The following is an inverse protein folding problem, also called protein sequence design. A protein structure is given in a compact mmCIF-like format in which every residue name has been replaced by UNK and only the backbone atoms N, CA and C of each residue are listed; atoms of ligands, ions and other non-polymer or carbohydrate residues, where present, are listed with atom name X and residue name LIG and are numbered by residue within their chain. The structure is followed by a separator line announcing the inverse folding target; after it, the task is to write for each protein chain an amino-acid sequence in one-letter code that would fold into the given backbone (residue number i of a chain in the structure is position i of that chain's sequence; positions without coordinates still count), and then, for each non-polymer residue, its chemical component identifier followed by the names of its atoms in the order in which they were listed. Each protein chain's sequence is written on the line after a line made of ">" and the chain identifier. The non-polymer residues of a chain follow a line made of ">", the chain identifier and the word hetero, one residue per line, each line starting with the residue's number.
data_IF_485965868091
#
_entry.id   IF_485965868091
#
_cell.length_a   1.000
_cell.length_b   1.000
_cell.length_c   1.000
_cell.angle_alpha   90.00
_cell.angle_beta   90.00
_cell.angle_gamma   90.00
#
_symmetry.space_group_name_H-M   'P 1'
#
loop_
_entity.id
_entity.type
_entity.pdbx_description
1 polymer ?
#
# COMPACT_ATOMS: atom_id res chain seq x y z
N UNK A 1 -9.02 -45.75 26.89
CA UNK A 1 -8.51 -46.87 25.98
C UNK A 1 -8.75 -46.99 24.88
N UNK A 2 -7.52 -47.38 24.12
CA UNK A 2 -7.59 -47.88 22.82
C UNK A 2 -7.42 -47.09 21.36
N UNK A 3 -6.24 -46.54 21.07
CA UNK A 3 -6.10 -46.76 19.70
C UNK A 3 -6.39 -47.87 18.41
N UNK A 4 -6.21 -47.22 17.56
CA UNK A 4 -6.71 -48.38 16.42
C UNK A 4 -5.86 -47.59 15.20
N UNK A 5 -4.57 -48.23 14.60
CA UNK A 5 -4.00 -47.55 13.61
C UNK A 5 -4.38 -48.88 12.77
N UNK A 6 -4.60 -48.39 10.85
CA UNK A 6 -5.08 -49.26 10.29
C UNK A 6 -3.86 -49.31 9.35
N UNK A 7 -3.19 -50.63 9.18
CA UNK A 7 -2.30 -50.71 8.50
C UNK A 7 -2.59 -51.49 6.52
N UNK A 8 -1.91 -50.74 6.18
CA UNK A 8 -1.99 -51.21 5.03
C UNK A 8 -1.38 -52.46 4.19
N UNK A 9 -1.72 -52.89 3.36
CA UNK A 9 -1.18 -54.35 3.08
C UNK A 9 0.26 -54.50 2.27
N UNK A 10 1.41 -55.40 3.08
CA UNK A 10 2.16 -55.93 2.46
C UNK A 10 2.37 -56.40 1.53
N UNK A 11 3.14 -56.07 0.60
CA UNK A 11 3.05 -56.31 -1.01
C UNK A 11 4.51 -57.08 -1.00
N UNK A 12 4.53 -58.44 -1.85
CA UNK A 12 5.99 -59.14 -1.28
C UNK A 12 6.56 -58.95 -2.28
N UNK A 13 8.09 -58.59 -1.94
CA UNK A 13 8.88 -58.21 -3.39
C UNK A 13 9.37 -59.30 -4.26
N UNK A 14 9.45 -58.88 -5.62
CA UNK A 14 9.84 -59.17 -6.71
C UNK A 14 11.41 -58.45 -7.03
N UNK A 15 12.40 -59.20 -7.31
CA UNK A 15 13.80 -58.82 -7.34
C UNK A 15 13.63 -58.06 -9.04
N UNK A 16 13.73 -56.58 -8.82
CA UNK A 16 14.21 -55.89 -10.02
C UNK A 16 14.77 -55.00 -9.57
N UNK A 17 16.37 -54.40 -10.47
CA UNK A 17 17.46 -53.43 -9.78
C UNK A 17 16.67 -51.68 -9.68
N UNK A 18 17.43 -51.04 -8.79
CA UNK A 18 16.20 -49.94 -8.54
C UNK A 18 16.90 -48.98 -10.07
N UNK A 19 15.59 -48.02 -10.29
CA UNK A 19 15.91 -47.20 -11.54
C UNK A 19 17.09 -45.73 -10.74
N UNK A 20 18.42 -45.28 -11.52
CA UNK A 20 18.85 -44.37 -10.46
C UNK A 20 18.40 -43.30 -10.45
N UNK A 21 18.10 -42.34 -9.11
CA UNK A 21 17.88 -41.43 -8.58
C UNK A 21 18.27 -40.28 -9.47
N UNK A 22 16.50 -39.41 -9.69
CA UNK A 22 16.46 -38.23 -10.38
C UNK A 22 17.44 -36.87 -9.73
N UNK A 23 18.47 -36.49 -10.69
CA UNK A 23 19.28 -35.42 -10.16
C UNK A 23 18.48 -34.37 -9.62
N UNK A 24 18.93 -33.62 -8.76
CA UNK A 24 17.96 -32.00 -8.57
C UNK A 24 18.51 -31.28 -9.92
N UNK A 25 17.23 -30.03 -10.27
CA UNK A 25 16.90 -29.40 -11.35
C UNK A 25 18.64 -28.64 -11.61
N UNK A 26 18.93 -29.49 -12.55
CA UNK A 26 20.05 -28.33 -13.02
C UNK A 26 19.71 -27.82 -14.31
N UNK A 27 19.32 -26.26 -14.24
CA UNK A 27 19.03 -25.39 -15.11
C UNK A 27 20.32 -25.16 -16.30
N UNK A 28 20.42 -26.30 -16.86
CA UNK A 28 21.24 -26.22 -18.01
C UNK A 28 20.83 -25.56 -19.31
N UNK A 29 20.90 -24.13 -19.29
CA UNK A 29 20.75 -24.11 -20.69
C UNK A 29 21.61 -24.23 -22.17
N UNK A 30 20.84 -24.77 -22.59
CA UNK A 30 21.48 -24.89 -24.03
C UNK A 30 21.13 -23.68 -25.12
N UNK A 31 22.36 -23.29 -25.73
CA UNK A 31 22.47 -21.86 -26.74
C UNK A 31 21.22 -22.37 -28.02
N UNK A 32 19.99 -22.25 -28.00
CA UNK A 32 19.24 -22.34 -28.84
C UNK A 32 17.72 -21.92 -28.51
N UNK A 33 17.33 -20.96 -29.50
CA UNK A 33 16.36 -20.51 -29.88
C UNK A 33 15.33 -21.19 -29.61
N UNK A 34 14.03 -20.83 -29.18
CA UNK A 34 12.93 -21.66 -29.40
C UNK A 34 12.02 -21.51 -30.64
N UNK A 35 11.94 -22.91 -31.11
CA UNK A 35 10.85 -22.39 -32.47
C UNK A 35 9.36 -21.73 -31.92
N UNK A 36 9.11 -20.98 -32.41
CA UNK A 36 8.06 -20.37 -32.60
C UNK A 36 6.58 -21.61 -32.93
N UNK A 37 6.07 -21.15 -31.56
CA UNK A 37 4.69 -22.14 -31.65
C UNK A 37 3.24 -21.88 -32.39
N UNK A 38 3.11 -22.35 -33.41
CA UNK A 38 1.94 -21.63 -33.94
C UNK A 38 0.47 -21.20 -33.80
N UNK A 39 0.42 -19.90 -33.60
CA UNK A 39 -0.88 -19.62 -33.34
C UNK A 39 -1.84 -19.40 -34.70
N UNK A 40 -2.85 -20.77 -34.63
CA UNK A 40 -3.67 -20.82 -35.40
C UNK A 40 -5.11 -20.03 -36.16
N UNK A 41 -5.02 -18.92 -35.39
CA UNK A 41 -5.64 -17.66 -35.54
C UNK A 41 -5.87 -16.66 -36.32
N UNK A 42 -4.92 -16.94 -37.46
CA UNK A 42 -4.62 -15.47 -38.35
C UNK A 42 -4.90 -16.26 -40.03
N UNK A 43 -5.53 -15.84 -40.47
CA UNK A 43 -6.31 -16.37 -41.73
C UNK A 43 -4.19 -15.24 -42.46
N UNK A 44 -3.97 -16.45 -43.79
CA UNK A 44 -3.08 -15.63 -44.26
C UNK A 44 -3.53 -15.37 -45.44
N UNK A 45 -3.01 -13.74 -45.67
CA UNK A 45 -2.47 -12.94 -46.79
C UNK A 45 -2.03 -13.24 -47.93
N UNK A 46 -2.22 -13.32 -48.89
CA UNK A 46 -1.57 -13.53 -49.82
C UNK A 46 -0.21 -13.22 -50.05
N UNK A 47 1.06 -13.38 -50.57
CA UNK A 47 2.17 -12.79 -51.21
C UNK A 47 2.44 -11.86 -52.03
N UNK A 48 2.48 -10.77 -51.46
CA UNK A 48 2.67 -9.34 -52.85
C UNK A 48 4.08 -9.21 -52.52
N UNK A 49 4.66 -8.75 -53.79
CA UNK A 49 6.38 -8.41 -53.72
C UNK A 49 6.54 -7.46 -52.58
N UNK A 50 7.79 -7.75 -52.69
CA UNK A 50 8.62 -6.39 -51.65
C UNK A 50 8.76 -4.87 -51.81
N UNK A 51 8.15 -4.20 -51.41
CA UNK A 51 8.31 -2.56 -52.00
C UNK A 51 9.79 -2.49 -51.56
N UNK A 52 10.98 -2.08 -51.25
CA UNK A 52 12.51 -1.41 -51.42
C UNK A 52 11.98 -0.48 -50.58
N UNK A 53 12.09 -0.25 -49.64
CA UNK A 53 11.79 0.80 -48.18
C UNK A 53 13.14 0.86 -47.49
N UNK A 54 13.83 1.78 -48.13
CA UNK A 54 14.97 2.08 -46.99
C UNK A 54 14.39 2.10 -45.04
N UNK A 55 15.69 1.73 -44.13
CA UNK A 55 14.56 1.92 -43.05
C UNK A 55 15.13 3.26 -42.67
N UNK A 56 13.63 3.91 -42.74
CA UNK A 56 13.19 5.06 -42.18
C UNK A 56 13.01 4.56 -40.22
N UNK A 57 14.25 4.55 -39.59
CA UNK A 57 14.09 4.23 -38.06
C UNK A 57 13.63 5.57 -37.86
N UNK A 58 12.41 5.49 -36.93
CA UNK A 58 12.07 6.77 -36.54
C UNK A 58 12.83 8.03 -35.58
N UNK A 59 12.73 9.04 -35.47
CA UNK A 59 14.26 9.83 -35.09
C UNK A 59 14.16 9.29 -33.40
N UNK A 60 15.42 8.59 -32.58
CA UNK A 60 15.35 8.23 -31.65
C UNK A 60 15.00 9.34 -30.81
N UNK A 61 13.95 8.79 -29.68
CA UNK A 61 13.00 9.84 -28.69
C UNK A 61 14.28 9.97 -27.83
N UNK A 62 14.21 11.62 -27.56
CA UNK A 62 15.03 12.18 -26.95
C UNK A 62 15.46 11.56 -25.77
N UNK A 63 16.61 10.96 -25.33
CA UNK A 63 16.69 10.07 -24.18
C UNK A 63 15.80 10.90 -22.98
N UNK A 64 14.75 10.38 -22.48
CA UNK A 64 13.83 10.35 -21.40
C UNK A 64 14.80 10.48 -20.17
N UNK A 65 15.32 12.15 -19.78
CA UNK A 65 16.34 12.38 -18.46
C UNK A 65 14.69 11.60 -17.61
N UNK A 66 15.50 11.15 -16.41
CA UNK A 66 14.50 10.33 -15.83
C UNK A 66 14.28 11.35 -14.50
N UNK A 67 13.38 12.05 -15.27
CA UNK A 67 12.74 13.03 -13.90
C UNK A 67 11.88 12.21 -13.12
N UNK A 68 12.56 11.66 -11.78
CA UNK A 68 11.87 11.43 -10.93
C UNK A 68 10.32 11.76 -10.73
N UNK A 69 9.48 10.89 -11.54
CA UNK A 69 8.30 10.84 -11.36
C UNK A 69 7.57 11.59 -9.84
N UNK A 70 7.96 12.57 -8.82
CA UNK A 70 6.95 12.36 -7.75
C UNK A 70 5.57 12.41 -8.09
N UNK A 71 4.65 12.04 -7.57
CA UNK A 71 3.62 11.82 -7.95
C UNK A 71 3.28 12.90 -6.84
N UNK A 72 2.55 14.27 -8.18
CA UNK A 72 2.29 15.17 -7.48
C UNK A 72 1.07 15.21 -6.42
N UNK A 73 1.11 15.82 -5.32
CA UNK A 73 0.37 15.36 -4.36
C UNK A 73 -0.40 17.06 -4.17
N UNK A 74 -1.76 16.98 -3.34
CA UNK A 74 -2.48 18.48 -3.06
C UNK A 74 -1.76 18.71 -1.53
N UNK A 75 -1.83 17.72 -0.93
CA UNK A 75 -1.51 17.95 0.33
C UNK A 75 -0.12 18.10 0.71
N UNK A 76 0.95 18.37 -0.51
CA UNK A 76 2.16 18.91 -0.39
C UNK A 76 2.82 20.07 -1.39
N UNK A 77 3.31 21.21 -0.74
CA UNK A 77 3.35 21.24 0.54
C UNK A 77 2.76 21.44 1.70
N UNK A 78 2.71 21.02 2.91
CA UNK A 78 1.70 21.19 4.07
C UNK A 78 1.01 22.32 4.66
N UNK A 79 2.10 23.65 4.11
CA UNK A 79 1.73 25.18 4.71
C UNK A 79 0.38 25.93 4.88
N UNK A 80 -0.27 25.31 3.53
CA UNK A 80 -1.56 25.68 3.45
C UNK A 80 -2.60 25.43 4.54
N UNK A 81 -2.18 24.45 5.40
CA UNK A 81 -2.98 23.24 6.26
C UNK A 81 -2.67 23.91 7.46
N UNK A 82 -3.75 24.46 8.65
CA UNK A 82 -3.24 25.05 10.31
C UNK A 82 -2.77 23.78 10.64
N UNK A 83 -1.51 24.00 11.40
CA UNK A 83 -0.85 23.61 12.18
C UNK A 83 -1.64 23.52 13.46
N UNK A 84 -1.57 21.82 13.83
CA UNK A 84 -2.33 21.92 15.14
C UNK A 84 -1.02 20.86 16.19
N UNK A 85 -0.31 20.47 15.94
CA UNK A 85 0.98 20.05 16.76
C UNK A 85 1.93 20.30 15.79
N UNK A 86 3.29 20.68 16.67
CA UNK A 86 4.55 21.17 16.08
C UNK A 86 5.46 20.07 15.93
N UNK A 87 5.67 18.90 17.00
CA UNK A 87 6.58 17.88 16.75
C UNK A 87 6.42 16.61 17.16
N UNK A 88 5.91 15.75 16.38
CA UNK A 88 6.03 15.87 15.01
C UNK A 88 5.09 16.26 14.32
N UNK A 89 4.65 17.15 13.34
CA UNK A 89 3.56 18.38 12.67
C UNK A 89 2.79 17.20 12.39
N UNK A 90 0.85 17.98 13.13
CA UNK A 90 0.25 17.47 12.68
C UNK A 90 -0.51 18.79 12.08
N UNK A 91 -1.78 18.73 11.12
CA UNK A 91 -1.86 19.33 10.11
C UNK A 91 -3.52 19.47 10.36
N UNK A 92 -4.64 20.42 10.10
CA UNK A 92 -5.89 19.80 9.87
C UNK A 92 -5.83 20.35 8.35
N UNK A 93 -7.23 19.14 8.48
CA UNK A 93 -7.75 19.09 7.01
C UNK A 93 -8.85 19.16 6.57
N UNK A 94 -9.69 20.18 5.84
CA UNK A 94 -11.17 19.81 5.62
C UNK A 94 -11.87 18.83 4.97
N UNK A 95 -13.13 18.34 5.18
CA UNK A 95 -13.34 17.27 4.43
C UNK A 95 -13.46 17.79 2.85
N UNK A 96 -13.69 19.14 2.34
CA UNK A 96 -13.51 19.42 0.80
C UNK A 96 -12.01 19.30 0.85
N UNK A 97 -10.98 19.76 1.19
CA UNK A 97 -9.43 19.27 0.71
C UNK A 97 -9.19 18.02 0.45
N UNK A 98 -9.63 17.13 1.37
CA UNK A 98 -9.51 15.88 1.37
C UNK A 98 -10.23 14.83 0.27
N UNK A 99 -11.32 15.32 0.00
CA UNK A 99 -11.86 15.20 -1.62
C UNK A 99 -11.36 15.42 -2.73
N UNK A 100 -10.78 16.48 -2.30
CA UNK A 100 -10.33 16.97 -3.78
C UNK A 100 -8.88 16.54 -3.94
N UNK A 101 -7.90 16.06 -2.74
CA UNK A 101 -6.42 15.17 -2.75
C UNK A 101 -7.19 13.89 -3.33
N UNK A 102 -7.97 13.28 -2.76
CA UNK A 102 -8.45 12.01 -3.27
C UNK A 102 -8.58 11.53 -4.54
N UNK A 103 -9.04 12.48 -5.31
CA UNK A 103 -9.60 12.63 -6.36
C UNK A 103 -8.80 13.14 -7.57
N UNK A 104 -7.79 14.07 -7.18
CA UNK A 104 -6.52 14.11 -7.74
C UNK A 104 -5.67 12.78 -7.81
N UNK A 105 -5.69 12.25 -6.80
CA UNK A 105 -4.51 10.95 -6.42
C UNK A 105 -4.42 10.18 -7.45
N UNK A 106 -6.25 9.75 -7.82
CA UNK A 106 -6.59 8.48 -8.17
C UNK A 106 -6.52 8.88 -9.59
N UNK A 107 -6.72 10.29 -9.85
CA UNK A 107 -6.42 10.20 -11.51
C UNK A 107 -4.83 10.20 -12.09
N UNK A 108 -3.74 9.69 -11.34
CA UNK A 108 -2.65 10.39 -11.53
C UNK A 108 -2.25 9.00 -12.05
N UNK A 109 -1.17 8.78 -13.00
CA UNK A 109 -0.74 7.67 -13.49
C UNK A 109 -0.01 6.85 -12.09
N UNK A 110 -0.13 5.01 -12.69
CA UNK A 110 0.32 4.63 -11.71
C UNK A 110 1.80 4.72 -12.07
N UNK A 111 3.01 4.83 -10.85
CA UNK A 111 4.56 4.50 -10.94
C UNK A 111 4.45 3.37 -11.90
N UNK A 112 5.88 3.27 -13.30
CA UNK A 112 6.35 2.35 -13.92
C UNK A 112 6.73 1.16 -13.10
N UNK A 113 6.09 -0.30 -13.17
CA UNK A 113 6.44 -1.54 -12.49
C UNK A 113 7.88 -1.47 -11.63
N UNK A 114 9.11 -1.28 -12.79
CA UNK A 114 10.20 -1.83 -12.86
C UNK A 114 10.95 -0.42 -11.01
N UNK A 115 10.12 0.28 -11.09
CA UNK A 115 10.68 1.14 -10.10
C UNK A 115 9.80 1.03 -8.75
N UNK A 116 8.69 0.58 -8.63
CA UNK A 116 8.59 -0.28 -7.05
C UNK A 116 8.41 -1.33 -6.81
N UNK A 117 8.67 -2.36 -8.52
CA UNK A 117 8.97 -3.97 -7.89
C UNK A 117 10.43 -3.98 -8.08
N UNK A 118 10.95 -5.20 -7.00
CA UNK A 118 10.39 -5.89 -5.93
C UNK A 118 9.83 -5.16 -4.70
N UNK A 119 9.72 -4.35 -4.53
CA UNK A 119 10.00 -3.19 -3.06
C UNK A 119 8.08 -3.83 -2.61
N UNK A 120 7.28 -3.84 -3.68
CA UNK A 120 5.64 -3.86 -3.55
C UNK A 120 5.72 -5.48 -3.00
N UNK A 121 6.50 -6.54 -3.29
CA UNK A 121 6.40 -7.81 -2.44
C UNK A 121 7.06 -8.32 -1.29
N UNK A 122 7.64 -7.65 -0.77
CA UNK A 122 7.62 -7.40 0.51
C UNK A 122 8.98 -8.30 0.30
N UNK A 123 10.30 -7.48 1.15
CA UNK A 123 11.73 -8.06 1.26
C UNK A 123 12.27 -7.94 2.44
N UNK A 124 11.66 -8.33 3.58
CA UNK A 124 11.86 -8.76 4.58
C UNK A 124 13.63 -9.12 4.84
N UNK A 125 14.28 -9.08 5.43
CA UNK A 125 16.01 -9.47 6.04
C UNK A 125 16.34 -10.58 5.87
N UNK A 126 15.18 -11.17 7.34
CA UNK A 126 15.05 -12.59 7.02
C UNK A 126 14.57 -13.80 6.08
N UNK A 127 14.52 -13.04 5.24
CA UNK A 127 13.71 -13.64 4.41
C UNK A 127 14.39 -14.39 3.32
N UNK A 128 15.41 -15.22 3.53
CA UNK A 128 16.34 -15.87 2.51
C UNK A 128 15.62 -16.01 0.86
N UNK A 129 14.46 -16.79 1.23
CA UNK A 129 14.01 -17.34 0.09
C UNK A 129 13.35 -16.23 -1.22
N UNK A 130 12.83 -15.21 -0.61
CA UNK A 130 12.57 -14.18 -1.15
C UNK A 130 13.30 -13.73 -1.51
N UNK A 131 14.12 -12.96 -1.05
CA UNK A 131 15.52 -12.63 -1.11
C UNK A 131 16.55 -12.85 -2.35
N UNK A 132 16.42 -14.43 -2.55
CA UNK A 132 17.57 -15.49 -3.37
C UNK A 132 16.29 -15.32 -4.64
N UNK A 133 15.36 -15.32 -4.94
CA UNK A 133 14.41 -14.72 -5.97
C UNK A 133 14.33 -13.47 -6.26
N UNK A 134 14.01 -12.63 -5.85
CA UNK A 134 14.01 -10.77 -6.13
C UNK A 134 15.14 -9.93 -6.40
N UNK A 135 15.70 -10.77 -5.28
CA UNK A 135 16.77 -9.57 -4.92
C UNK A 135 18.43 -10.41 -5.26
N UNK A 136 18.55 -11.52 -5.98
CA UNK A 136 19.80 -12.19 -6.29
C UNK A 136 21.39 -11.30 -6.47
N UNK A 137 20.92 -10.25 -7.14
CA UNK A 137 21.85 -9.41 -7.73
C UNK A 137 21.79 -8.09 -7.54
N UNK A 138 20.80 -7.48 -6.30
CA UNK A 138 20.63 -5.70 -6.23
C UNK A 138 20.13 -5.49 -5.11
N UNK A 139 21.18 -5.28 -4.22
CA UNK A 139 20.21 -4.67 -2.67
C UNK A 139 19.36 -3.22 -2.73
N UNK A 140 19.64 -2.49 -4.05
CA UNK A 140 19.19 -1.51 -3.66
C UNK A 140 17.36 -1.96 -4.44
N UNK A 141 16.81 -2.79 -4.62
CA UNK A 141 15.80 -3.16 -4.89
C UNK A 141 14.83 -3.29 -3.35
N UNK A 142 15.42 -3.49 -2.12
CA UNK A 142 14.45 -3.36 -0.95
C UNK A 142 14.46 -2.22 -0.57
N UNK A 143 15.24 -1.38 -1.33
CA UNK A 143 14.76 0.22 -0.83
C UNK A 143 13.07 0.94 -1.29
N UNK A 144 12.66 1.76 -0.09
CA UNK A 144 11.55 2.10 -0.63
C UNK A 144 11.25 3.55 -1.53
N UNK A 145 10.49 2.81 -2.97
CA UNK A 145 10.54 3.81 -3.98
C UNK A 145 10.48 5.45 -3.69
N UNK A 146 11.03 5.71 -4.54
CA UNK A 146 11.03 7.30 -3.69
C UNK A 146 10.09 8.06 -5.19
N UNK A 147 9.80 7.17 -6.33
CA UNK A 147 8.45 7.83 -7.30
C UNK A 147 7.17 7.82 -6.97
N UNK A 148 6.96 8.02 -5.52
CA UNK A 148 5.15 7.05 -5.00
C UNK A 148 4.90 7.57 -3.75
N UNK A 149 4.43 8.73 -4.17
CA UNK A 149 3.51 9.32 -2.57
C UNK A 149 2.01 9.37 -2.75
N UNK A 150 1.49 8.49 -1.64
CA UNK A 150 0.01 8.10 -1.67
C UNK A 150 -0.64 8.76 -0.60
N UNK A 151 -2.13 8.84 -0.11
CA UNK A 151 -2.48 9.48 0.57
C UNK A 151 -3.47 8.01 1.30
N UNK A 152 -2.81 7.94 2.35
CA UNK A 152 -3.60 6.74 3.33
C UNK A 152 -5.04 7.40 4.31
N UNK A 153 -5.92 7.04 4.14
CA UNK A 153 -6.93 7.35 5.09
C UNK A 153 -7.34 6.35 6.35
N UNK A 154 -7.00 6.77 7.31
CA UNK A 154 -7.16 6.05 8.82
C UNK A 154 -8.66 7.13 9.74
N UNK A 155 -9.22 5.61 10.08
CA UNK A 155 -10.49 6.35 10.82
C UNK A 155 -10.43 5.76 12.14
N UNK A 156 -10.15 6.60 13.00
CA UNK A 156 -10.09 6.30 14.70
C UNK A 156 -11.43 5.49 14.90
N UNK A 157 -11.45 5.37 16.19
CA UNK A 157 -12.15 3.80 16.81
C UNK A 157 -12.44 2.49 16.44
N UNK A 158 -11.41 2.42 15.45
CA UNK A 158 -11.12 0.26 14.66
C UNK A 158 -12.58 0.73 14.17
N UNK A 159 -13.66 0.98 14.51
CA UNK A 159 -14.73 0.16 13.95
C UNK A 159 -14.94 0.57 12.63
N UNK A 160 -14.82 0.04 11.53
CA UNK A 160 -14.96 0.07 10.36
C UNK A 160 -16.35 -0.69 9.74
N UNK A 161 -17.45 -0.94 10.72
CA UNK A 161 -18.78 -1.07 10.29
C UNK A 161 -19.53 -0.13 9.55
N UNK A 162 -19.47 1.06 10.66
CA UNK A 162 -19.84 2.20 9.97
C UNK A 162 -19.45 3.59 9.79
N UNK A 163 -19.50 4.61 9.56
CA UNK A 163 -18.79 5.57 8.79
C UNK A 163 -17.30 5.69 8.53
N UNK A 164 -17.63 4.69 7.30
CA UNK A 164 -15.88 4.67 6.22
C UNK A 164 -16.29 5.22 5.50
N UNK A 165 -14.87 5.61 4.75
CA UNK A 165 -14.78 6.14 3.89
C UNK A 165 -14.23 5.59 2.39
N UNK A 166 -13.88 5.60 1.56
CA UNK A 166 -13.43 4.45 0.80
C UNK A 166 -12.42 4.59 1.17
N UNK A 167 -11.99 3.28 0.92
CA UNK A 167 -10.22 2.47 1.18
C UNK A 167 -9.92 3.10 2.82
N UNK A 168 -10.74 3.85 3.63
CA UNK A 168 -10.18 4.14 4.88
C UNK A 168 -10.50 2.64 6.03
N UNK A 169 -8.91 2.60 6.33
CA UNK A 169 -8.52 1.70 7.48
C UNK A 169 -8.48 1.87 8.36
N UNK A 170 -8.37 0.84 9.54
CA UNK A 170 -8.24 0.49 10.82
C UNK A 170 -6.66 1.23 11.92
N UNK A 171 -7.08 1.64 12.29
CA UNK A 171 -5.22 2.13 13.02
C UNK A 171 -3.93 0.88 13.13
N UNK A 172 -4.78 -0.28 13.84
CA UNK A 172 -4.53 -1.68 14.05
C UNK A 172 -3.67 -1.94 12.24
N UNK A 173 -4.19 -1.54 11.21
CA UNK A 173 -3.63 -2.32 10.08
C UNK A 173 -1.74 -1.69 9.99
N UNK A 174 -1.44 -0.31 10.52
CA UNK A 174 -0.62 0.21 10.29
C UNK A 174 0.37 0.49 11.11
N UNK A 175 -0.28 0.43 12.87
CA UNK A 175 0.59 0.56 14.35
C UNK A 175 0.27 -0.76 14.81
N UNK A 176 1.15 -1.03 15.32
CA UNK A 176 1.40 -2.37 16.73
C UNK A 176 0.31 -1.88 17.74
N UNK A 177 -0.69 -2.52 17.99
CA UNK A 177 -1.56 -3.22 19.26
C UNK A 177 -1.16 -3.17 20.47
N UNK A 178 -1.36 -3.09 21.44
CA UNK A 178 -1.25 -3.75 23.02
C UNK A 178 0.17 -3.18 23.92
N UNK A 179 0.44 -4.35 24.92
CA UNK A 179 1.58 -3.82 25.94
C UNK A 179 2.75 -2.89 25.42
N UNK A 180 3.04 -3.80 24.18
CA UNK A 180 4.32 -3.03 23.77
C UNK A 180 4.01 -2.29 22.76
N UNK A 181 4.11 -0.98 22.60
CA UNK A 181 3.52 -0.02 22.10
C UNK A 181 5.22 0.50 21.37
N UNK A 182 5.68 -0.29 20.86
CA UNK A 182 7.00 -0.52 19.96
C UNK A 182 6.66 0.90 19.19
N UNK A 183 7.25 1.99 19.17
CA UNK A 183 7.61 3.32 18.22
C UNK A 183 7.62 2.63 16.89
N UNK A 184 6.67 3.02 15.73
CA UNK A 184 6.60 2.84 14.52
C UNK A 184 5.51 1.98 14.01
N UNK A 185 5.53 2.14 12.68
CA UNK A 185 4.99 1.24 11.68
C UNK A 185 5.04 0.28 11.90
N UNK A 186 3.87 -0.98 11.46
CA UNK A 186 3.98 -1.93 11.70
C UNK A 186 5.05 -2.66 10.39
N UNK A 187 5.71 -3.78 10.62
CA UNK A 187 6.89 -4.19 9.88
C UNK A 187 6.05 -5.32 9.06
N UNK A 188 5.40 -4.96 7.88
CA UNK A 188 4.37 -6.01 6.82
C UNK A 188 4.95 -6.98 6.34
N UNK A 189 6.53 -6.69 6.11
CA UNK A 189 6.66 -7.75 4.96
C UNK A 189 7.22 -9.22 6.24
N UNK A 190 7.08 -10.45 5.10
CA UNK A 190 6.66 -11.85 5.49
C UNK A 190 8.32 -12.03 5.84
N UNK A 191 8.54 -12.77 7.20
CA UNK A 191 9.81 -13.05 7.50
C UNK A 191 10.38 -14.01 6.77
N UNK A 192 9.79 -15.17 6.38
CA UNK A 192 9.56 -16.80 5.60
C UNK A 192 8.57 -16.95 4.81
N UNK A 193 8.43 -17.76 3.92
CA UNK A 193 7.64 -18.04 2.92
C UNK A 193 8.13 -17.25 1.36
N UNK A 194 7.49 -17.94 0.57
CA UNK A 194 7.40 -17.17 -0.74
C UNK A 194 6.16 -16.98 -1.71
N UNK A 195 5.60 -15.98 -2.03
CA UNK A 195 5.09 -15.09 -2.57
C UNK A 195 5.40 -13.69 -3.39
N UNK A 196 4.54 -14.42 -4.58
CA UNK A 196 5.04 -13.46 -5.89
C UNK A 196 3.88 -12.23 -5.64
N UNK A 197 2.83 -12.33 -4.64
CA UNK A 197 1.40 -11.70 -4.60
C UNK A 197 1.06 -11.36 -2.84
N UNK A 198 2.09 -10.14 -2.47
CA UNK A 198 1.27 -10.20 -1.11
C UNK A 198 0.65 -9.17 -1.28
N UNK A 199 -0.97 -9.74 -1.03
CA UNK A 199 -2.11 -8.46 -0.94
C UNK A 199 -1.90 -7.85 0.83
N UNK A 200 -1.84 -8.60 2.01
CA UNK A 200 -1.94 -8.60 2.80
C UNK A 200 -0.99 -7.50 3.65
N UNK A 201 0.25 -7.38 2.97
CA UNK A 201 1.37 -6.29 2.98
C UNK A 201 0.95 -4.69 2.71
N UNK A 202 0.53 -4.80 1.52
CA UNK A 202 0.05 -3.59 1.31
C UNK A 202 -0.66 -2.28 1.74
N UNK A 203 -1.37 -2.28 2.24
CA UNK A 203 -2.11 -1.48 3.35
C UNK A 203 -0.63 -0.82 3.84
N UNK A 204 0.09 -1.40 5.09
CA UNK A 204 1.37 -1.13 5.53
C UNK A 204 2.66 -0.56 5.23
N UNK A 205 2.69 -1.43 3.65
CA UNK A 205 3.79 -0.61 2.90
C UNK A 205 3.30 1.05 2.50
N UNK A 206 2.50 0.93 1.82
CA UNK A 206 2.27 2.15 1.24
C UNK A 206 1.58 2.63 2.17
N UNK A 207 1.38 2.85 3.49
CA UNK A 207 1.13 3.84 4.63
C UNK A 207 2.98 4.72 4.70
N UNK A 208 3.47 3.63 4.81
CA UNK A 208 4.79 4.04 4.50
C UNK A 208 5.16 5.30 3.50
N UNK A 209 4.62 5.03 2.82
CA UNK A 209 5.02 6.15 1.83
C UNK A 209 3.45 7.07 1.35
N UNK A 210 2.97 7.44 2.43
CA UNK A 210 2.03 8.19 2.57
C UNK A 210 1.36 9.56 3.26
N UNK A 211 1.41 10.64 2.70
CA UNK A 211 0.13 11.14 3.61
C UNK A 211 -0.64 10.81 4.19
N UNK A 212 -0.85 10.90 6.20
CA UNK A 212 -1.83 10.18 6.07
C UNK A 212 -3.09 11.29 6.99
N UNK A 213 -4.36 10.65 6.66
CA UNK A 213 -4.94 11.70 7.31
C UNK A 213 -5.81 10.64 8.08
N UNK A 214 -6.27 11.21 9.22
CA UNK A 214 -6.76 10.82 10.54
C UNK A 214 -8.13 11.26 10.62
N UNK A 215 -9.27 10.69 10.39
CA UNK A 215 -10.88 11.22 11.12
C UNK A 215 -11.57 10.38 11.98
N UNK A 216 -12.10 11.01 12.63
CA UNK A 216 -13.49 9.97 13.24
C UNK A 216 -14.73 10.09 13.02
N UNK A 217 -15.81 9.03 13.50
CA UNK A 217 -17.21 9.74 13.29
C UNK A 217 -17.73 10.41 14.94
N UNK A 218 -18.60 10.51 14.61
CA UNK A 218 -20.00 11.48 15.69
C UNK A 218 -19.62 10.87 16.94
N UNK A 219 -19.40 9.31 17.57
CA UNK A 219 -19.03 8.86 18.35
C UNK A 219 -17.94 8.82 18.94
N UNK A 220 -17.05 8.74 17.84
CA UNK A 220 -15.75 8.59 18.20
C UNK A 220 -14.91 9.44 19.26
N UNK A 221 -14.08 9.40 20.13
CA UNK A 221 -13.20 10.58 21.26
C UNK A 221 -12.37 11.18 20.41
N UNK A 222 -12.40 12.64 20.74
CA UNK A 222 -11.84 13.71 20.06
C UNK A 222 -10.11 13.51 20.36
N UNK A 223 -9.85 13.22 21.75
CA UNK A 223 -8.78 12.28 22.39
C UNK A 223 -8.15 11.38 21.38
N UNK A 224 -9.24 10.40 21.44
CA UNK A 224 -8.63 9.35 20.54
C UNK A 224 -8.11 9.27 18.84
N UNK A 225 -9.18 10.54 18.57
CA UNK A 225 -8.05 10.92 17.14
C UNK A 225 -6.92 11.68 16.90
N UNK A 226 -6.93 12.28 17.78
CA UNK A 226 -5.40 13.00 18.35
C UNK A 226 -4.24 11.90 18.35
N UNK A 227 -4.61 10.68 19.83
CA UNK A 227 -3.49 9.86 19.86
C UNK A 227 -3.41 9.37 18.73
N UNK A 228 -4.28 8.59 17.95
CA UNK A 228 -3.75 7.79 17.13
C UNK A 228 -3.13 9.03 15.94
N UNK A 229 -3.33 10.23 15.57
CA UNK A 229 -2.88 11.26 14.31
C UNK A 229 -1.24 11.11 14.80
N UNK A 230 -1.00 11.64 16.55
CA UNK A 230 -0.15 11.45 17.13
C UNK A 230 1.03 10.11 16.85
N UNK A 231 0.52 9.23 17.00
CA UNK A 231 1.62 8.07 17.20
C UNK A 231 1.57 8.03 15.63
N UNK A 232 0.73 7.79 14.54
CA UNK A 232 1.35 7.76 12.96
C UNK A 232 2.31 8.77 12.79
N UNK A 233 1.85 10.45 13.24
CA UNK A 233 3.19 11.13 12.98
C UNK A 233 4.31 11.19 13.63
N UNK A 234 4.37 10.13 14.88
CA UNK A 234 5.71 9.87 15.73
C UNK A 234 6.22 8.73 15.10
N UNK A 235 5.39 7.61 14.01
CA UNK A 235 5.90 6.46 13.17
C UNK A 235 6.70 6.93 11.79
N UNK A 236 5.82 8.02 10.86
CA UNK A 236 6.13 8.96 10.26
C UNK A 236 8.10 9.28 10.37
N UNK A 237 7.84 10.07 11.54
CA UNK A 237 9.34 10.88 12.23
C UNK A 237 9.74 9.54 12.36
N UNK A 238 10.06 8.66 13.09
CA UNK A 238 10.99 7.30 13.14
C UNK A 238 11.36 7.04 12.12
N UNK A 239 10.58 6.48 11.00
CA UNK A 239 10.78 5.67 9.78
C UNK A 239 11.88 6.92 9.14
N UNK A 240 11.72 8.42 9.31
CA UNK A 240 12.75 9.41 8.84
C UNK A 240 14.16 9.11 8.92
N UNK A 241 14.32 9.03 10.47
CA UNK A 241 15.67 9.05 10.94
C UNK A 241 15.94 7.24 10.89
N UNK A 242 15.83 6.35 10.39
CA UNK A 242 15.72 5.21 10.86
C UNK A 242 16.56 4.57 8.90
N UNK A 243 15.55 4.99 7.98
CA UNK A 243 15.49 4.75 6.38
C UNK A 243 16.44 5.11 5.66
N UNK A 244 17.38 6.75 6.02
CA UNK A 244 17.59 7.59 5.00
C UNK A 244 19.04 7.96 5.20
N UNK A 245 19.81 7.77 6.70
CA UNK A 245 20.41 8.53 6.83
C UNK A 245 21.02 9.71 6.57
N UNK A 246 19.30 10.13 6.69
CA UNK A 246 19.46 11.97 6.62
C UNK A 246 19.90 12.43 5.16
N UNK A 247 19.66 11.31 4.19
CA UNK A 247 19.55 12.06 2.87
C UNK A 247 18.15 11.99 2.09
N UNK A 248 17.55 13.40 2.08
CA UNK A 248 16.54 14.30 0.99
C UNK A 248 15.66 12.68 0.52
N UNK A 249 14.98 12.47 1.27
CA UNK A 249 13.43 12.17 1.07
C UNK A 249 12.35 13.40 1.73
N UNK A 250 11.37 13.67 0.40
CA UNK A 250 10.51 14.35 0.70
C UNK A 250 9.44 14.01 2.35
N UNK A 251 9.57 14.81 3.26
CA UNK A 251 8.56 13.92 4.44
C UNK A 251 7.23 13.86 4.00
N UNK A 252 6.59 12.88 4.40
CA UNK A 252 4.96 12.51 4.31
C UNK A 252 4.20 13.45 5.97
N UNK A 253 3.31 13.95 5.13
CA UNK A 253 2.69 14.45 6.39
C UNK A 253 1.28 13.63 7.58
N UNK A 254 1.23 14.07 8.25
CA UNK A 254 -0.10 13.40 9.12
C UNK A 254 -1.38 15.05 9.50
N UNK A 255 -2.24 14.47 8.96
CA UNK A 255 -3.67 15.11 8.85
C UNK A 255 -4.62 15.23 9.82
N UNK A 256 -5.39 15.71 10.47
CA UNK A 256 -6.57 15.46 10.89
C UNK A 256 -7.88 16.08 10.52
N UNK A 257 -9.13 15.02 10.32
CA UNK A 257 -10.33 15.86 9.23
C UNK A 257 -10.45 16.73 10.65
N UNK A 258 -10.87 18.18 10.58
CA UNK A 258 -11.47 18.89 11.38
C UNK A 258 -12.68 19.63 10.55
N UNK A 259 -13.85 19.77 10.58
CA UNK A 259 -15.00 21.35 10.52
C UNK A 259 -14.55 22.70 10.68
N UNK A 260 -14.60 23.78 9.65
CA UNK A 260 -15.03 25.09 9.98
C UNK A 260 -15.81 25.11 11.25
N UNK A 261 -15.46 25.10 12.41
CA UNK A 261 -15.94 25.46 13.47
C UNK A 261 -14.83 26.70 14.13
N UNK A 262 -16.10 27.95 14.41
CA UNK A 262 -15.21 29.24 14.48
C UNK A 262 -13.88 29.45 15.51
N UNK A 263 -12.95 30.32 15.19
CA UNK A 263 -11.84 30.94 15.43
C UNK A 263 -12.49 31.40 16.68
N UNK A 264 -12.30 31.03 17.77
CA UNK A 264 -12.65 31.46 19.73
C UNK A 264 -11.19 31.68 20.23
N UNK A 265 -9.97 32.09 20.24
CA UNK A 265 -9.04 32.46 20.85
C UNK A 265 -9.30 31.90 22.29
N UNK A 266 -9.27 30.71 23.04
CA UNK A 266 -9.08 30.87 24.80
C UNK A 266 -8.77 29.33 24.78
N UNK A 267 -7.16 29.41 25.52
CA UNK A 267 -6.52 28.71 25.75
C UNK A 267 -5.77 27.20 25.40
N UNK A 268 -4.60 27.15 24.97
CA UNK A 268 -3.82 26.33 24.25
C UNK A 268 -3.90 25.34 24.26
N UNK A 269 -4.36 24.73 25.35
CA UNK A 269 -4.82 22.65 25.67
C UNK A 269 -5.65 22.54 25.25
N UNK A 270 -7.48 23.47 25.63
CA UNK A 270 -8.68 23.26 25.14
C UNK A 270 -8.75 23.76 23.96
N UNK A 271 -8.04 24.47 23.29
CA UNK A 271 -7.75 24.51 21.44
C UNK A 271 -7.55 23.72 20.93
N UNK A 272 -6.73 22.62 20.65
CA UNK A 272 -6.84 21.51 19.84
C UNK A 272 -8.04 20.50 20.09
N UNK A 273 -7.91 19.91 21.25
CA UNK A 273 -9.19 19.32 21.35
C UNK A 273 -10.97 19.94 20.98
N UNK A 274 -10.83 20.92 21.12
CA UNK A 274 -12.19 21.56 20.11
C UNK A 274 -11.95 21.67 18.53
N UNK A 275 -10.82 21.97 18.39
CA UNK A 275 -10.63 21.68 16.51
C UNK A 275 -10.87 20.95 15.90
N UNK A 276 -11.05 19.59 16.57
CA UNK A 276 -10.90 18.20 16.17
C UNK A 276 -12.13 17.69 15.96
N UNK A 277 -13.17 18.51 14.91
CA UNK A 277 -14.59 18.69 14.90
C UNK A 277 -14.89 18.29 13.70
N UNK A 278 -14.17 17.47 13.04
CA UNK A 278 -14.35 16.69 11.74
C UNK A 278 -15.90 16.06 11.88
N UNK A 279 -16.75 16.29 11.06
CA UNK A 279 -17.67 15.87 11.23
C UNK A 279 -18.18 14.66 10.26
N UNK A 280 -18.21 13.57 10.29
CA UNK A 280 -18.17 12.46 9.25
C UNK A 280 -19.48 12.68 8.37
N UNK A 281 -20.73 13.00 9.03
CA UNK A 281 -21.88 14.17 8.30
C UNK A 281 -21.33 14.86 7.30
N UNK A 282 -20.57 15.55 7.19
CA UNK A 282 -20.16 16.41 6.39
C UNK A 282 -19.70 15.92 4.78
N UNK A 283 -18.89 14.60 5.08
CA UNK A 283 -18.72 13.77 3.66
C UNK A 283 -20.34 12.94 3.46
N UNK A 284 -20.79 12.50 4.20
CA UNK A 284 -22.05 11.93 4.32
C UNK A 284 -23.25 13.25 2.83
N UNK A 285 -23.09 14.52 3.20
CA UNK A 285 -23.60 15.55 2.68
C UNK A 285 -23.03 16.33 1.32
N UNK A 286 -21.74 16.22 1.56
CA UNK A 286 -21.22 17.32 0.27
C UNK A 286 -20.23 16.04 -0.87
N UNK A 287 -19.63 14.94 -0.45
CA UNK A 287 -18.79 14.22 -0.62
C UNK A 287 -19.30 12.95 -0.73
N UNK A 288 -20.48 12.18 -1.07
CA UNK A 288 -20.94 11.06 -0.64
C UNK A 288 -20.43 10.25 -1.64
N UNK A 289 -19.83 10.38 -2.83
CA UNK A 289 -19.30 9.00 -3.68
C UNK A 289 -17.83 8.67 -3.06
N UNK A 290 -17.01 9.52 -1.38
CA UNK A 290 -16.54 9.09 -0.94
C UNK A 290 -17.04 8.13 0.53
N UNK A 291 -18.07 7.70 0.45
CA UNK A 291 -18.50 7.68 1.82
C UNK A 291 -18.84 5.88 1.15
N UNK A 292 -18.23 4.73 1.76
CA UNK A 292 -18.72 3.02 1.02
C UNK A 292 -19.58 2.89 2.35
N UNK A 293 -19.64 3.06 3.79
CA UNK A 293 -20.35 2.83 4.39
C UNK A 293 -21.35 4.31 5.36
N UNK A 294 -22.44 4.12 5.67
CA UNK A 294 -23.09 5.32 5.94
C UNK A 294 -23.33 5.35 7.59
N UNK A 295 -23.65 6.33 7.99
CA UNK A 295 -22.98 6.85 9.78
C UNK A 295 -24.22 5.60 10.48
N UNK A 296 -24.96 5.09 9.61
CA UNK A 296 -25.82 3.86 10.10
C UNK A 296 -25.43 2.49 9.73
N UNK A 297 -23.99 2.03 8.94
CA UNK A 297 -23.57 0.86 8.95
C UNK A 297 -23.79 0.19 7.67
N UNK A 298 -24.58 0.66 6.78
CA UNK A 298 -25.36 1.07 5.00
C UNK A 298 -24.11 0.75 4.35
N UNK A 299 -24.01 0.09 3.28
CA UNK A 299 -23.10 0.42 2.56
C UNK A 299 -24.06 1.45 1.53
N UNK A 300 -23.19 2.50 0.71
CA UNK A 300 -24.24 3.12 -0.18
C UNK A 300 -24.18 2.81 -1.46
N UNK A 301 -23.54 1.93 -1.57
CA UNK A 301 -23.15 1.80 -3.38
C UNK A 301 -22.63 2.77 -4.39
N UNK A 302 -22.35 3.64 -3.81
CA UNK A 302 -21.81 4.88 -4.20
C UNK A 302 -20.37 4.73 -4.76
N UNK A 303 -19.74 3.68 -3.94
CA UNK A 303 -18.42 3.11 -4.27
C UNK A 303 -18.23 1.89 -4.02
N UNK A 304 -17.42 1.66 -4.84
CA UNK A 304 -16.36 0.10 -4.74
C UNK A 304 -15.60 0.06 -3.79
N UNK A 305 -15.74 -0.44 -2.37
CA UNK A 305 -14.58 -0.38 -1.72
C UNK A 305 -14.78 -1.96 -1.56
N UNK A 306 -13.57 -2.55 -0.90
CA UNK A 306 -13.31 -3.68 -0.37
C UNK A 306 -13.71 -3.75 0.91
N UNK A 307 -14.61 -4.85 1.35
CA UNK A 307 -15.17 -5.04 2.28
C UNK A 307 -14.33 -6.12 2.67
N UNK A 308 -14.18 -5.67 4.10
CA UNK A 308 -13.91 -7.15 4.83
C UNK A 308 -15.30 -8.17 5.34
N UNK A 309 -14.93 -8.76 4.58
CA UNK A 309 -16.04 -9.96 4.97
C UNK A 309 -15.70 -10.59 6.07
N UNK A 310 -16.22 -9.58 7.57
CA UNK A 310 -16.38 -10.30 8.41
C UNK A 310 -17.35 -11.87 8.36
N UNK A 311 -17.63 -12.90 7.74
CA UNK A 311 -17.90 -13.65 8.13
C UNK A 311 -17.94 -14.46 9.55
N UNK A 312 -18.51 -14.21 10.60
CA UNK A 312 -17.65 -15.65 11.65
C UNK A 312 -18.39 -17.32 10.99
N UNK A 313 -16.81 -17.25 11.39
CA UNK A 313 -16.72 -18.73 11.14
C UNK A 313 -16.99 -19.38 12.41
#
# INVERSE_FOLDING_TARGET
>A
MATIVARPPQLRQSPTPPPPLAPALSLNTPKTSPLPVPNKLLQPLSPGSPPVCTPETPPASPPAKQLSIQTPSLLYPPHRYPLLHAAPPIYSIEARDLAAALEHISSQPLPEPKQVFPWMHGLHVENHIQLAFFAARRKSLRRTPKCIRTITVVKAGGDLSASKLKGAISPQEILPYGQEERPGFLEADPKDGFSVRNFHIQVGKMAMVSDIVVYGDEITDKGEVYAVAKRIAEAQALRKTRTDGGKDTLPFNTFVVTSESLWISVNPVAILLTRIEGKFSEFEKSHSHLVAVDSKGKMTGNVMDFCELNTPY
#
